data_IF_893362704515
#
_entry.id   IF_893362704515
#
_cell.length_a   1.000
_cell.length_b   1.000
_cell.length_c   1.000
_cell.angle_alpha   90.00
_cell.angle_beta   90.00
_cell.angle_gamma   90.00
#
_symmetry.space_group_name_H-M   'P 1'
#
loop_
_entity.id
_entity.type
_entity.pdbx_description
1 polymer ?
#
# COMPACT_ATOMS: atom_id res chain seq x y z
N UNK A 1 23.06 -16.59 -8.29
CA UNK A 1 22.21 -16.62 -6.81
C UNK A 1 21.42 -15.88 -6.46
N UNK A 2 19.82 -15.88 -6.18
CA UNK A 2 18.54 -15.08 -6.48
C UNK A 2 18.43 -14.61 -5.66
N UNK A 3 18.35 -13.19 -4.99
CA UNK A 3 18.75 -12.20 -3.73
C UNK A 3 17.06 -12.69 -3.67
N UNK A 4 16.84 -12.74 -2.09
CA UNK A 4 15.81 -12.55 -0.95
C UNK A 4 15.92 -11.25 -0.33
N UNK A 5 14.47 -10.30 -0.62
CA UNK A 5 14.08 -9.75 -0.49
C UNK A 5 12.91 -9.75 0.38
N UNK A 6 12.81 -8.90 1.87
CA UNK A 6 11.71 -8.88 2.50
C UNK A 6 11.17 -7.50 2.25
N UNK A 7 9.84 -7.46 2.13
CA UNK A 7 9.52 -6.14 1.59
C UNK A 7 8.16 -5.96 2.67
N UNK A 8 8.23 -5.00 3.53
CA UNK A 8 7.49 -4.76 4.68
C UNK A 8 6.51 -3.78 4.43
N UNK A 9 5.25 -3.45 4.83
CA UNK A 9 4.07 -2.30 4.53
C UNK A 9 3.80 -2.59 5.40
N UNK A 10 3.68 -0.88 6.12
CA UNK A 10 3.01 -0.28 7.19
C UNK A 10 1.67 0.30 7.26
N UNK A 11 1.05 0.47 8.26
CA UNK A 11 -0.22 1.29 7.73
C UNK A 11 -0.44 2.46 7.35
N UNK A 12 0.16 2.70 6.55
CA UNK A 12 0.28 4.32 5.86
C UNK A 12 -0.63 4.02 3.99
N UNK A 13 -1.15 5.12 4.16
CA UNK A 13 -1.72 5.40 2.71
C UNK A 13 -0.90 6.52 2.01
N UNK A 14 -0.18 6.88 1.64
CA UNK A 14 0.75 7.87 1.67
C UNK A 14 1.86 6.81 0.91
N UNK A 15 2.40 6.83 -0.27
CA UNK A 15 3.20 6.18 -0.71
C UNK A 15 3.05 4.78 -1.48
N UNK A 16 1.90 4.40 -0.56
CA UNK A 16 1.41 2.51 -0.75
C UNK A 16 1.40 2.09 -2.20
N UNK A 17 0.52 2.89 -3.10
CA UNK A 17 0.42 2.39 -4.21
C UNK A 17 2.05 2.41 -5.12
N UNK A 18 2.83 3.91 -4.91
CA UNK A 18 3.79 3.62 -5.20
C UNK A 18 4.99 2.58 -4.86
N UNK A 19 4.58 1.88 -3.79
CA UNK A 19 5.07 1.03 -2.85
C UNK A 19 5.19 -0.64 -4.04
N UNK A 20 3.83 -0.61 -4.07
CA UNK A 20 3.22 -1.72 -5.16
C UNK A 20 3.61 -1.99 -6.43
N UNK A 21 4.07 -0.08 -7.15
CA UNK A 21 4.59 -0.26 -8.31
C UNK A 21 6.07 -0.75 -8.13
N UNK A 22 6.77 0.11 -7.37
CA UNK A 22 8.12 -0.26 -7.02
C UNK A 22 8.32 -1.98 -6.93
N UNK A 23 7.61 -2.48 -6.28
CA UNK A 23 7.41 -3.86 -5.84
C UNK A 23 7.63 -4.48 -7.25
N UNK A 24 6.17 -4.41 -8.36
CA UNK A 24 5.84 -4.81 -9.63
C UNK A 24 7.50 -4.63 -10.31
N UNK A 25 7.92 -3.51 -10.45
CA UNK A 25 9.24 -3.08 -11.17
C UNK A 25 10.48 -3.78 -10.81
N UNK A 26 11.00 -4.07 -9.85
CA UNK A 26 11.68 -5.06 -8.97
C UNK A 26 11.11 -6.83 -9.20
N UNK A 27 10.07 -7.28 -8.86
CA UNK A 27 9.87 -7.96 -9.44
C UNK A 27 10.03 -8.25 -10.85
N UNK A 28 9.78 -7.93 -11.62
CA UNK A 28 9.42 -7.97 -13.40
C UNK A 28 11.09 -7.68 -13.18
N UNK A 29 11.99 -6.98 -13.22
CA UNK A 29 13.65 -6.22 -14.06
C UNK A 29 14.62 -7.57 -12.95
N UNK A 30 14.19 -7.74 -11.88
CA UNK A 30 15.36 -8.35 -11.30
C UNK A 30 15.25 -9.59 -10.92
N UNK A 31 16.21 -10.78 -11.05
CA UNK A 31 16.49 -12.27 -10.24
C UNK A 31 16.18 -11.82 -9.01
N UNK A 32 14.92 -11.87 -8.26
CA UNK A 32 14.78 -11.59 -6.75
C UNK A 32 13.18 -12.57 -6.68
N UNK A 33 13.78 -13.38 -5.14
CA UNK A 33 12.26 -14.07 -4.41
C UNK A 33 12.01 -13.29 -3.59
N UNK A 34 10.81 -12.39 -3.09
CA UNK A 34 9.92 -11.51 -2.13
C UNK A 34 9.45 -12.21 -0.66
N UNK A 35 9.77 -12.04 -0.08
CA UNK A 35 8.76 -12.23 1.03
C UNK A 35 7.90 -10.75 1.70
N UNK A 36 6.39 -11.01 1.57
CA UNK A 36 5.60 -9.99 2.17
C UNK A 36 5.36 -9.59 3.34
N UNK A 37 5.61 -8.40 4.25
CA UNK A 37 5.52 -8.87 5.61
C UNK A 37 4.19 -7.16 5.54
N UNK A 38 3.23 -7.70 6.01
CA UNK A 38 1.78 -6.91 6.93
C UNK A 38 1.75 -6.33 8.34
N UNK A 39 2.23 -5.40 8.73
CA UNK A 39 1.93 -4.98 9.98
C UNK A 39 0.27 -5.33 10.09
N UNK A 40 -0.38 -5.51 11.50
CA UNK A 40 -2.00 -5.27 11.61
C UNK A 40 -2.39 -4.31 10.72
N UNK A 41 -2.06 -3.01 11.06
CA UNK A 41 -2.46 -2.01 10.23
C UNK A 41 -2.27 -1.64 9.01
N UNK A 42 -1.13 -2.19 8.58
CA UNK A 42 -1.11 -2.24 6.88
C UNK A 42 -2.17 -3.22 6.20
N UNK A 43 -2.68 -4.37 6.55
CA UNK A 43 -3.43 -5.26 5.98
C UNK A 43 -4.91 -4.73 5.84
N UNK A 44 -5.14 -3.76 6.91
CA UNK A 44 -6.70 -3.29 6.99
C UNK A 44 -6.50 -1.91 6.05
N UNK A 45 -5.37 -0.80 5.83
CA UNK A 45 -4.92 0.23 4.99
C UNK A 45 -5.47 -0.37 3.58
N UNK A 46 -4.18 -1.47 3.19
CA UNK A 46 -4.31 -1.95 2.07
C UNK A 46 -5.15 -2.73 1.66
N UNK A 47 -6.32 -2.87 2.69
CA UNK A 47 -8.20 -3.07 1.80
C UNK A 47 -8.59 -2.55 1.73
N UNK A 48 -8.77 -1.35 2.11
CA UNK A 48 -9.66 0.13 2.03
C UNK A 48 -8.86 0.90 0.95
N UNK A 49 -7.45 1.16 0.08
CA UNK A 49 -7.13 1.30 -0.94
C UNK A 49 -7.47 0.24 -2.09
N UNK A 50 -7.81 -1.10 -1.46
CA UNK A 50 -7.96 -1.77 -2.40
C UNK A 50 -6.97 -2.33 -3.21
N UNK A 51 -5.92 -2.46 -2.76
CA UNK A 51 -4.54 -2.89 -3.34
C UNK A 51 -4.40 -4.05 -2.84
N UNK A 52 -5.06 -4.88 -1.68
CA UNK A 52 -5.23 -5.85 -1.26
C UNK A 52 -6.63 -6.53 -1.15
N UNK A 53 -6.93 -7.82 -1.47
CA UNK A 53 -8.44 -8.19 -1.24
C UNK A 53 -8.05 -9.93 -0.22
N UNK A 54 -8.81 -9.69 0.86
CA UNK A 54 -8.94 -11.26 1.63
C UNK A 54 -9.55 -11.96 0.33
N UNK A 55 -8.95 -13.59 0.50
CA UNK A 55 -9.60 -14.30 -0.42
C UNK A 55 -10.88 -14.27 -0.23
N UNK A 56 -11.83 -14.52 -0.98
CA UNK A 56 -13.37 -14.94 -1.09
C UNK A 56 -13.29 -16.13 -0.75
N UNK A 57 -13.90 -16.70 0.65
CA UNK A 57 -14.09 -18.33 0.88
C UNK A 57 -15.26 -18.71 0.05
N UNK A 58 -14.28 -19.73 -0.84
CA UNK A 58 -14.84 -20.75 -2.11
C UNK A 58 -16.38 -21.13 -1.21
N UNK A 59 -17.42 -21.44 -1.58
CA UNK A 59 -18.71 -21.67 -1.26
C UNK A 59 -18.22 -23.81 -0.65
N UNK A 60 -17.42 -23.90 -0.93
CA UNK A 60 -16.93 -25.40 -0.78
C UNK A 60 -16.12 -25.40 1.01
N UNK A 61 -17.16 -26.25 1.89
CA UNK A 61 -16.65 -26.72 2.85
C UNK A 61 -15.51 -27.31 3.36
N UNK A 62 -14.21 -26.05 3.30
CA UNK A 62 -13.50 -26.52 4.57
C UNK A 62 -11.66 -25.90 3.73
N UNK A 63 -11.45 -25.21 4.26
CA UNK A 63 -10.06 -24.38 4.39
C UNK A 63 -8.85 -25.09 4.74
N UNK A 64 -8.80 -26.20 4.08
CA UNK A 64 -7.78 -27.02 4.26
C UNK A 64 -6.36 -27.06 3.62
N UNK A 65 -6.09 -25.45 3.46
CA UNK A 65 -4.50 -24.95 2.99
C UNK A 65 -4.07 -23.94 4.08
N UNK A 66 -3.28 -24.20 4.68
CA UNK A 66 -2.83 -22.99 5.71
C UNK A 66 -1.86 -22.09 4.84
N UNK A 67 -2.90 -20.71 5.03
CA UNK A 67 -2.54 -19.69 4.21
C UNK A 67 -2.40 -19.47 2.42
N UNK A 68 -3.96 -19.39 1.74
CA UNK A 68 -4.41 -18.59 0.56
C UNK A 68 -3.72 -17.36 0.79
N UNK A 69 -3.11 -17.52 -0.35
CA UNK A 69 -2.43 -16.05 -1.46
C UNK A 69 -3.47 -15.28 -1.28
N UNK A 70 -3.14 -13.85 -0.87
CA UNK A 70 -4.18 -12.63 -0.79
C UNK A 70 -4.27 -12.85 -2.87
N UNK A 71 -5.77 -12.25 -2.89
CA UNK A 71 -5.90 -11.69 -3.96
C UNK A 71 -5.71 -10.16 -4.58
N UNK A 72 -4.23 -9.82 -5.02
CA UNK A 72 -3.81 -8.81 -5.36
C UNK A 72 -4.62 -8.17 -6.40
N UNK A 73 -4.43 -6.90 -6.46
CA UNK A 73 -5.03 -5.97 -7.44
C UNK A 73 -4.17 -5.83 -8.21
N UNK A 74 -3.99 -6.68 -9.33
CA UNK A 74 -2.80 -6.24 -10.17
C UNK A 74 -2.43 -5.35 -10.88
N UNK A 75 -3.77 -4.55 -11.05
CA UNK A 75 -3.64 -3.21 -11.70
C UNK A 75 -2.68 -2.14 -10.84
N UNK A 76 -2.66 -2.41 -9.52
CA UNK A 76 -1.41 -1.76 -8.60
C UNK A 76 -0.15 -1.18 -9.13
N UNK A 77 -0.04 -2.81 -9.28
CA UNK A 77 1.34 -3.05 -10.45
C UNK A 77 1.80 -2.37 -11.66
N UNK A 78 0.86 -1.38 -12.59
CA UNK A 78 1.43 -0.52 -13.46
C UNK A 78 0.56 0.40 -12.74
N UNK A 79 1.69 1.31 -13.26
CA UNK A 79 1.70 2.84 -13.35
C UNK A 79 0.75 3.83 -13.49
N UNK A 80 -0.32 3.27 -14.66
CA UNK A 80 -1.41 3.76 -15.02
C UNK A 80 -2.71 3.65 -13.72
N UNK A 81 -2.71 2.92 -12.79
CA UNK A 81 -3.61 2.53 -11.82
C UNK A 81 -4.04 3.93 -11.35
N UNK A 82 -3.00 4.66 -10.74
CA UNK A 82 -3.17 5.88 -9.86
C UNK A 82 -4.22 7.05 -11.34
N UNK A 83 -3.57 6.88 -12.52
CA UNK A 83 -4.30 7.63 -13.32
C UNK A 83 -6.04 7.40 -13.57
N UNK A 84 -6.19 6.24 -13.73
CA UNK A 84 -7.63 5.62 -14.00
C UNK A 84 -8.65 5.89 -13.22
N UNK A 85 -8.05 6.30 -11.63
CA UNK A 85 -8.64 6.44 -10.35
C UNK A 85 -8.51 7.95 -10.21
N UNK A 86 -8.05 9.29 -10.77
CA UNK A 86 -7.87 10.17 -10.51
C UNK A 86 -9.08 10.91 -11.04
N UNK A 87 -9.90 11.64 -9.55
CA UNK A 87 -11.17 12.59 -9.53
C UNK A 87 -12.06 12.24 -10.37
N UNK A 88 -13.41 12.11 -9.45
CA UNK A 88 -14.56 11.90 -9.38
C UNK A 88 -15.02 13.07 -8.29
N UNK A 89 -14.95 14.30 -8.08
CA UNK A 89 -15.21 15.43 -6.76
C UNK A 89 -15.37 16.42 -7.10
N UNK A 90 -16.08 17.09 -7.42
CA UNK A 90 -16.60 18.56 -7.68
C UNK A 90 -15.97 19.75 -7.17
N UNK A 91 -14.65 20.58 -8.26
CA UNK A 91 -14.97 21.45 -8.41
C UNK A 91 -13.98 22.10 -10.07
N UNK A 92 -15.55 22.03 -11.04
CA UNK A 92 -15.44 21.88 -11.99
C UNK A 92 -14.64 23.45 -12.77
N UNK A 93 -14.25 24.20 -11.82
CA UNK A 93 -14.12 25.61 -12.31
C UNK A 93 -12.60 26.27 -11.98
N UNK A 94 -11.67 25.30 -11.05
CA UNK A 94 -10.21 25.49 -11.22
C UNK A 94 -9.28 25.29 -11.79
N UNK A 95 -9.55 24.14 -12.84
CA UNK A 95 -8.99 23.29 -13.85
C UNK A 95 -8.69 24.02 -14.79
N UNK A 96 -9.71 25.07 -14.94
CA UNK A 96 -9.41 25.58 -16.99
C UNK A 96 -8.13 26.71 -16.28
N UNK A 97 -7.69 27.54 -15.47
CA UNK A 97 -6.55 28.72 -15.72
C UNK A 97 -5.56 27.82 -15.29
N UNK A 98 -5.08 26.36 -14.73
CA UNK A 98 -4.03 25.51 -14.93
C UNK A 98 -3.13 24.65 -15.71
N UNK A 99 -4.71 24.38 -16.64
CA UNK A 99 -3.96 23.40 -18.08
C UNK A 99 -3.81 24.22 -19.36
N UNK A 100 -3.72 25.59 -19.12
CA UNK A 100 -3.30 26.35 -20.24
C UNK A 100 -1.73 26.83 -20.59
N UNK A 101 -0.63 26.53 -19.00
CA UNK A 101 0.46 26.89 -19.51
C UNK A 101 1.61 25.76 -19.45
N UNK A 102 0.94 24.21 -18.97
CA UNK A 102 1.88 23.21 -19.19
C UNK A 102 1.48 21.96 -20.20
N UNK A 103 1.88 21.88 -21.40
CA UNK A 103 1.51 20.24 -21.93
C UNK A 103 0.39 19.91 -22.58
N UNK A 104 0.63 19.98 -24.09
CA UNK A 104 -0.36 19.52 -25.22
C UNK A 104 -0.56 18.42 -24.42
N UNK A 105 -2.55 17.89 -24.42
CA UNK A 105 -2.53 16.44 -24.25
C UNK A 105 -3.02 16.25 -25.78
N UNK A 106 -2.69 15.18 -26.08
CA UNK A 106 -3.31 14.37 -27.26
C UNK A 106 -4.25 13.29 -26.44
N UNK A 107 -5.45 13.22 -26.85
CA UNK A 107 -6.77 12.34 -26.28
C UNK A 107 -6.37 11.22 -26.72
N UNK A 108 -6.73 10.20 -25.62
CA UNK A 108 -6.42 8.84 -25.93
C UNK A 108 -7.42 8.20 -27.00
N UNK A 109 -6.65 7.27 -27.99
CA UNK A 109 -7.51 6.83 -29.10
C UNK A 109 -7.17 5.01 -28.11
N UNK A 110 -8.43 4.81 -28.50
CA UNK A 110 -9.51 3.55 -27.96
C UNK A 110 -8.90 2.50 -29.47
N UNK A 111 -7.03 2.22 -28.47
CA UNK A 111 -6.47 0.98 -28.94
C UNK A 111 -6.34 -0.14 -27.55
N UNK A 112 -6.84 -0.11 -26.42
CA UNK A 112 -6.20 -0.33 -25.59
C UNK A 112 -6.58 -1.65 -24.72
N UNK A 113 -7.42 -2.67 -25.37
CA UNK A 113 -8.11 -3.45 -25.09
C UNK A 113 -7.29 -5.09 -25.00
N UNK A 114 -6.44 -5.00 -26.14
CA UNK A 114 -5.36 -6.15 -26.13
C UNK A 114 -4.10 -6.17 -25.15
N UNK A 115 -3.85 -5.27 -24.87
CA UNK A 115 -2.91 -4.92 -24.05
C UNK A 115 -2.41 -5.59 -22.79
N UNK A 116 -3.69 -4.70 -22.20
CA UNK A 116 -3.85 -5.17 -20.73
C UNK A 116 -4.16 -6.59 -20.08
N UNK A 117 -5.02 -7.49 -21.21
CA UNK A 117 -4.79 -8.64 -21.20
C UNK A 117 -3.80 -9.18 -20.62
N UNK A 118 -2.63 -9.31 -21.46
CA UNK A 118 -1.17 -9.85 -21.59
C UNK A 118 -0.69 -8.93 -20.45
N UNK A 119 -0.60 -7.70 -19.89
CA UNK A 119 0.03 -7.11 -18.50
C UNK A 119 -0.24 -8.17 -17.58
N UNK A 120 -1.59 -8.22 -16.94
CA UNK A 120 -2.22 -9.11 -16.56
C UNK A 120 -1.80 -10.67 -16.17
N UNK A 121 -1.65 -10.81 -17.23
CA UNK A 121 -1.31 -12.62 -17.42
C UNK A 121 0.32 -12.50 -16.45
N UNK A 122 1.07 -11.34 -17.02
CA UNK A 122 2.43 -11.23 -17.33
C UNK A 122 2.91 -11.25 -15.30
N UNK A 123 2.09 -10.24 -14.84
CA UNK A 123 1.90 -10.08 -13.36
C UNK A 123 1.71 -11.24 -12.98
N UNK A 124 0.63 -12.10 -13.23
CA UNK A 124 0.12 -13.01 -12.01
C UNK A 124 1.46 -14.18 -12.07
N UNK A 125 2.14 -14.53 -13.51
CA UNK A 125 3.16 -15.12 -13.73
C UNK A 125 4.08 -14.64 -13.20
N UNK A 126 5.03 -13.42 -12.59
CA UNK A 126 5.56 -13.02 -11.95
C UNK A 126 5.51 -13.23 -10.02
N UNK A 127 4.05 -13.09 -9.35
CA UNK A 127 3.84 -12.92 -8.65
C UNK A 127 3.85 -14.60 -8.25
N UNK A 128 3.56 -15.54 -9.15
CA UNK A 128 3.98 -17.00 -8.81
C UNK A 128 5.45 -17.59 -8.72
N UNK A 129 5.99 -16.93 -9.58
CA UNK A 129 7.47 -16.95 -9.69
C UNK A 129 8.56 -16.70 -8.64
N UNK A 130 7.69 -15.46 -8.65
CA UNK A 130 8.85 -14.65 -7.54
C UNK A 130 8.51 -13.69 -6.19
N UNK A 131 6.92 -14.34 -5.79
CA UNK A 131 6.91 -13.83 -4.57
C UNK A 131 6.68 -15.36 -3.76
N UNK A 132 7.55 -15.46 -2.98
CA UNK A 132 7.67 -16.75 -1.88
C UNK A 132 6.67 -17.21 -0.84
N UNK A 133 6.23 -16.19 0.06
CA UNK A 133 5.55 -16.20 1.20
C UNK A 133 4.83 -14.65 1.31
N UNK A 134 3.57 -14.39 1.94
CA UNK A 134 3.06 -13.15 2.80
C UNK A 134 2.60 -13.21 4.53
N UNK A 135 3.20 -12.60 4.65
CA UNK A 135 3.09 -12.82 6.04
C UNK A 135 1.94 -11.81 6.81
N UNK A 136 1.21 -12.31 7.45
CA UNK A 136 0.51 -10.67 8.14
C UNK A 136 0.61 -11.12 10.00
N UNK A 137 1.03 -10.01 10.37
CA UNK A 137 0.62 -9.84 11.69
C UNK A 137 -0.18 -10.19 12.74
N UNK A 138 -1.64 -10.49 11.93
CA UNK A 138 -2.51 -10.29 12.73
C UNK A 138 -2.92 -12.23 12.76
N UNK A 139 -1.99 -13.37 11.97
CA UNK A 139 -1.52 -14.52 11.98
C UNK A 139 -0.52 -15.00 12.66
N UNK A 140 0.24 -14.06 13.46
CA UNK A 140 1.25 -14.37 14.67
C UNK A 140 0.97 -14.46 15.47
N UNK A 141 1.54 -15.12 16.89
CA UNK A 141 1.14 -14.81 18.06
C UNK A 141 2.62 -13.35 18.53
N UNK A 142 2.48 -12.87 19.91
CA UNK A 142 3.21 -11.93 19.93
C UNK A 142 4.81 -11.82 19.53
N UNK A 143 5.27 -12.99 19.82
CA UNK A 143 6.92 -13.04 19.59
C UNK A 143 7.26 -13.27 17.60
N UNK A 144 6.16 -12.83 17.22
CA UNK A 144 6.19 -12.68 15.69
C UNK A 144 7.63 -13.47 15.24
N UNK A 145 6.94 -15.35 15.07
CA UNK A 145 8.07 -15.69 15.05
C UNK A 145 8.58 -15.44 13.17
N UNK A 146 7.98 -15.46 12.70
CA UNK A 146 8.39 -15.13 10.87
C UNK A 146 9.70 -14.29 11.03
N UNK A 147 9.72 -12.80 11.83
CA UNK A 147 10.68 -11.78 11.88
C UNK A 147 11.98 -12.60 12.05
N UNK A 148 11.99 -13.79 12.71
CA UNK A 148 13.25 -14.35 12.82
C UNK A 148 13.96 -15.23 11.94
N UNK A 149 13.33 -14.81 10.53
CA UNK A 149 13.90 -14.88 9.20
C UNK A 149 15.21 -14.09 8.98
N UNK A 150 14.51 -12.76 9.33
CA UNK A 150 15.79 -11.79 9.16
C UNK A 150 17.22 -12.05 10.00
N UNK A 151 16.59 -12.20 10.79
CA UNK A 151 18.12 -12.70 12.09
C UNK A 151 19.00 -14.01 11.90
N UNK A 152 18.23 -14.84 10.60
CA UNK A 152 18.97 -15.91 10.14
C UNK A 152 20.05 -15.88 8.74
N UNK A 153 20.16 -14.39 8.39
CA UNK A 153 20.70 -13.97 6.67
C UNK A 153 19.75 -14.76 6.22
N UNK A 154 18.77 -14.91 6.19
CA UNK A 154 17.96 -15.15 5.29
C UNK A 154 17.40 -13.93 3.89
N UNK A 155 17.60 -12.76 4.01
CA UNK A 155 17.46 -11.62 3.30
C UNK A 155 18.51 -10.88 3.63
N UNK A 156 18.77 -10.33 1.72
CA UNK A 156 19.63 -9.33 1.64
C UNK A 156 19.57 -7.99 1.67
N UNK A 157 17.88 -8.02 1.66
CA UNK A 157 17.44 -6.59 1.61
C UNK A 157 16.01 -6.88 2.72
N UNK A 158 15.88 -5.76 3.22
CA UNK A 158 14.94 -5.42 4.27
C UNK A 158 14.28 -4.26 3.46
N UNK A 159 12.65 -3.84 2.73
CA UNK A 159 12.32 -3.05 2.30
C UNK A 159 10.88 -2.57 3.41
N UNK A 160 11.27 -1.85 4.07
CA UNK A 160 9.88 -0.77 4.59
C UNK A 160 9.24 -0.26 3.86
N UNK A 161 8.35 0.17 3.03
CA UNK A 161 7.62 0.37 2.32
C UNK A 161 6.15 0.55 1.69
N UNK A 162 5.60 1.45 2.28
CA UNK A 162 5.78 2.46 3.23
C UNK A 162 6.23 2.56 4.07
N UNK A 163 6.60 2.93 5.10
CA UNK A 163 7.01 2.88 6.51
C UNK A 163 6.50 4.41 7.30
N UNK A 164 5.00 4.10 8.03
CA UNK A 164 4.93 5.00 8.88
C UNK A 164 5.53 6.27 9.92
N UNK A 165 5.09 7.69 10.29
CA UNK A 165 6.02 8.06 11.26
C UNK A 165 6.19 7.31 12.78
N UNK A 166 4.81 6.45 12.83
CA UNK A 166 4.91 5.52 14.15
C UNK A 166 5.83 4.46 13.96
N UNK A 167 5.89 3.91 13.02
CA UNK A 167 6.87 2.71 12.57
C UNK A 167 8.20 3.41 12.95
N UNK A 168 8.65 4.34 12.29
CA UNK A 168 10.03 5.04 12.02
C UNK A 168 10.51 5.66 13.03
N UNK A 169 9.52 5.84 14.09
CA UNK A 169 9.73 6.56 15.74
C UNK A 169 10.03 4.55 16.28
N UNK A 170 9.42 3.92 16.10
CA UNK A 170 9.80 2.86 17.07
C UNK A 170 11.01 1.95 16.35
N UNK A 171 11.55 2.31 15.40
CA UNK A 171 12.87 1.68 14.95
C UNK A 171 14.06 2.43 15.48
N UNK A 172 13.34 4.02 15.30
CA UNK A 172 14.45 4.64 15.72
C UNK A 172 15.01 4.94 17.14
N UNK A 173 14.38 4.10 17.81
CA UNK A 173 14.40 4.60 19.46
C UNK A 173 14.60 2.53 19.89
N UNK A 174 14.20 2.00 18.58
CA UNK A 174 14.74 0.75 19.23
C UNK A 174 13.28 -0.33 19.43
N UNK A 175 12.61 0.06 19.39
CA UNK A 175 11.08 -0.69 20.29
C UNK A 175 10.62 -1.80 18.51
N UNK A 176 10.82 -2.95 19.27
CA UNK A 176 10.14 -3.94 18.35
C UNK A 176 8.88 -4.79 18.70
N UNK A 177 7.91 -4.21 18.77
CA UNK A 177 6.44 -4.68 19.28
C UNK A 177 5.16 -5.08 18.41
N UNK A 178 6.03 -4.89 17.42
CA UNK A 178 4.76 -5.55 15.90
C UNK A 178 6.09 -5.95 14.96
N UNK A 179 5.48 -7.00 13.77
CA UNK A 179 6.35 -7.76 12.93
C UNK A 179 7.23 -7.07 12.10
N UNK A 180 6.45 -6.10 11.66
CA UNK A 180 7.52 -5.05 10.65
C UNK A 180 8.66 -4.18 11.81
N UNK A 181 8.27 -3.75 12.70
CA UNK A 181 9.45 -3.23 13.84
C UNK A 181 10.39 -4.49 14.24
N UNK A 182 10.17 -5.66 14.42
CA UNK A 182 10.90 -6.47 14.77
C UNK A 182 11.77 -7.39 13.32
N UNK A 183 11.24 -7.06 12.69
CA UNK A 183 11.82 -7.41 11.09
C UNK A 183 12.99 -6.52 11.11
N UNK A 184 12.61 -5.34 11.36
CA UNK A 184 13.81 -4.27 11.06
C UNK A 184 14.71 -4.88 11.96
N UNK A 185 14.70 -4.50 13.62
CA UNK A 185 15.63 -4.67 14.36
C UNK A 185 16.21 -5.86 14.43
N UNK A 186 15.87 -7.11 14.12
CA UNK A 186 16.52 -8.34 14.16
C UNK A 186 17.46 -8.44 12.57
N UNK A 187 16.88 -7.82 11.28
CA UNK A 187 17.43 -7.11 10.37
C UNK A 187 19.10 -6.61 10.63
N UNK A 188 18.78 -5.90 11.23
CA UNK A 188 20.01 -4.75 11.82
C UNK A 188 20.99 -5.33 12.49
N UNK A 189 21.02 -6.56 13.42
CA UNK A 189 21.58 -7.61 13.86
C UNK A 189 22.75 -8.03 13.07
N UNK A 190 22.68 -8.08 11.65
CA UNK A 190 22.98 -8.72 10.78
C UNK A 190 24.09 -8.08 10.40
N UNK A 191 24.91 -8.92 9.34
CA UNK A 191 26.10 -7.88 9.12
C UNK A 191 25.88 -8.01 7.47
N UNK A 192 24.92 -8.69 6.74
CA UNK A 192 25.00 -9.42 5.42
C UNK A 192 23.47 -8.11 5.07
N UNK A 193 22.79 -7.89 5.74
CA UNK A 193 21.32 -7.71 5.53
C UNK A 193 21.33 -5.84 5.26
N UNK A 194 21.13 -5.59 3.87
CA UNK A 194 20.78 -3.82 3.95
C UNK A 194 19.46 -3.55 4.20
N UNK A 195 19.16 -2.48 4.75
CA UNK A 195 17.39 -2.22 5.30
C UNK A 195 17.20 -1.12 4.52
N UNK A 196 16.21 -0.87 3.86
CA UNK A 196 16.04 0.11 3.17
C UNK A 196 14.60 1.07 4.27
N UNK A 197 14.54 2.08 4.19
CA UNK A 197 13.11 2.47 5.21
C UNK A 197 12.59 3.89 4.09
N UNK A 198 11.24 3.62 3.53
CA UNK A 198 10.78 4.96 3.47
C UNK A 198 9.50 5.56 3.91
N UNK A 199 9.77 6.52 4.56
CA UNK A 199 9.02 7.09 5.95
C UNK A 199 8.18 8.14 4.92
N UNK A 200 6.50 7.83 5.41
CA UNK A 200 5.48 9.02 4.81
C UNK A 200 6.11 10.29 5.51
N UNK A 201 6.86 10.73 6.31
CA UNK A 201 6.98 11.59 7.21
C UNK A 201 8.25 12.58 7.12
N UNK A 202 8.67 12.47 5.82
CA UNK A 202 10.30 12.41 5.90
C UNK A 202 10.63 14.11 5.69
N UNK A 203 9.65 15.42 5.04
CA UNK A 203 10.07 16.76 5.58
C UNK A 203 9.16 17.22 5.74
N UNK A 204 9.63 18.40 7.13
CA UNK A 204 8.65 19.21 7.80
C UNK A 204 8.06 19.73 6.48
N UNK A 205 6.16 19.89 7.06
CA UNK A 205 5.90 21.18 6.60
C UNK A 205 4.42 20.59 5.74
N UNK A 206 3.49 21.19 5.15
CA UNK A 206 2.32 20.54 4.49
C UNK A 206 2.45 19.94 3.30
N UNK A 207 1.98 17.96 3.19
CA UNK A 207 2.24 17.35 2.41
C UNK A 207 0.86 17.08 1.94
N UNK A 208 0.68 16.72 1.09
CA UNK A 208 -0.64 16.57 0.45
C UNK A 208 -0.73 14.56 0.71
N UNK A 209 -1.48 14.34 0.93
CA UNK A 209 -1.91 12.98 1.31
C UNK A 209 -3.37 12.44 0.55
N UNK A 210 -3.32 11.45 0.02
CA UNK A 210 -5.02 10.80 -0.59
C UNK A 210 -5.25 10.03 0.62
N UNK A 211 -6.76 10.07 0.53
CA UNK A 211 -7.39 9.10 1.39
C UNK A 211 -7.83 8.00 0.77
N UNK A 212 -8.32 7.04 1.55
CA UNK A 212 -9.13 5.88 1.35
C UNK A 212 -10.13 5.88 0.90
N UNK A 213 -11.46 4.96 0.55
CA UNK A 213 -12.74 5.41 0.24
C UNK A 213 -12.90 6.20 2.09
N UNK A 214 -13.59 7.34 1.86
CA UNK A 214 -14.63 7.79 2.78
C UNK A 214 -15.60 8.03 2.43
N UNK A 215 -16.98 8.28 3.49
CA UNK A 215 -17.78 8.32 3.67
C UNK A 215 -18.19 9.48 4.75
N UNK A 216 -18.72 10.21 3.85
CA UNK A 216 -18.78 12.07 4.57
C UNK A 216 -19.97 11.86 5.00
N UNK A 217 -20.77 11.77 6.56
CA UNK A 217 -21.77 10.97 6.89
C UNK A 217 -22.95 12.77 7.25
N UNK A 218 -22.17 13.76 7.16
CA UNK A 218 -22.60 15.17 7.73
C UNK A 218 -23.22 15.64 6.09
N UNK A 219 -22.60 15.63 4.97
CA UNK A 219 -23.08 16.17 3.87
C UNK A 219 -24.12 14.96 3.31
N UNK A 220 -24.12 13.72 3.92
CA UNK A 220 -25.22 12.73 3.34
C UNK A 220 -26.47 12.88 3.34
N UNK A 221 -27.28 12.94 2.69
CA UNK A 221 -28.69 13.08 1.46
C UNK A 221 -29.72 12.56 2.38
N UNK A 222 -29.05 11.00 3.00
CA UNK A 222 -30.32 10.08 4.16
C UNK A 222 -31.21 9.57 2.91
N UNK A 223 -30.77 9.08 1.40
CA UNK A 223 -31.57 8.60 0.46
C UNK A 223 -32.98 7.38 0.91
N UNK A 224 -33.80 7.87 0.99
CA UNK A 224 -34.84 6.48 0.99
C UNK A 224 -34.43 5.30 0.58
N UNK A 225 -33.68 5.31 -0.44
CA UNK A 225 -32.67 4.17 -1.71
C UNK A 225 -31.45 4.67 -1.67
N UNK A 226 -30.57 3.76 -0.81
CA UNK A 226 -29.30 4.04 -1.65
C UNK A 226 -28.76 3.46 -2.08
N UNK A 227 -28.17 3.56 -3.30
CA UNK A 227 -27.59 2.62 -4.37
C UNK A 227 -26.10 2.46 -3.61
N UNK A 228 -25.81 3.28 -2.91
CA UNK A 228 -24.29 3.09 -2.69
C UNK A 228 -23.98 1.95 -1.62
N UNK A 229 -25.53 1.71 -0.77
CA UNK A 229 -25.32 0.77 0.25
C UNK A 229 -25.59 -0.42 -1.01
N UNK A 230 -26.64 -0.49 -1.61
CA UNK A 230 -26.74 -1.93 -2.05
C UNK A 230 -25.74 -2.01 -3.30
N UNK A 231 -25.09 -1.36 -3.37
CA UNK A 231 -23.66 -1.59 -3.68
C UNK A 231 -22.70 -2.41 -3.33
N UNK A 232 -22.55 -2.10 -2.24
CA UNK A 232 -21.71 -2.33 -1.38
C UNK A 232 -21.82 -3.93 -0.80
N UNK A 233 -21.44 -4.65 -1.83
CA UNK A 233 -21.43 -6.47 -1.46
C UNK A 233 -21.22 -6.90 -0.19
N UNK A 234 -19.62 -6.56 0.50
CA UNK A 234 -19.39 -6.62 1.37
C UNK A 234 -19.69 -6.13 2.43
N UNK A 235 -20.74 -5.83 2.60
CA UNK A 235 -21.72 -5.48 4.03
C UNK A 235 -20.69 -4.18 4.51
N UNK A 236 -19.66 -3.54 3.84
CA UNK A 236 -18.82 -2.34 4.55
C UNK A 236 -19.56 -1.03 5.31
N UNK A 237 -20.96 -0.59 3.92
CA UNK A 237 -21.50 -0.14 4.35
C UNK A 237 -22.87 -0.07 4.66
N UNK A 238 -23.25 0.62 5.81
CA UNK A 238 -24.07 0.26 7.15
C UNK A 238 -24.99 1.43 7.64
N UNK A 239 -25.99 1.75 7.47
CA UNK A 239 -27.58 2.25 8.07
C UNK A 239 -28.12 1.79 9.35
N UNK A 240 -27.55 2.71 10.43
CA UNK A 240 -28.08 2.73 11.28
C UNK A 240 -28.64 3.67 12.23
N UNK A 241 -29.68 3.35 12.28
CA UNK A 241 -30.69 5.19 13.43
C UNK A 241 -30.55 6.03 12.65
N UNK A 242 -30.42 5.85 10.67
CA UNK A 242 -30.58 7.14 9.89
C UNK A 242 -29.05 7.51 9.39
N UNK A 243 -28.11 6.89 10.27
CA UNK A 243 -26.67 7.32 10.03
C UNK A 243 -26.40 6.70 8.95
N UNK A 244 -25.34 6.91 8.15
CA UNK A 244 -24.75 5.56 7.15
C UNK A 244 -23.18 5.95 8.06
N UNK A 245 -22.70 4.41 8.26
CA UNK A 245 -21.45 4.45 8.19
C UNK A 245 -20.71 3.83 7.44
N UNK A 246 -19.27 3.89 7.41
CA UNK A 246 -18.54 2.61 6.71
C UNK A 246 -17.40 1.70 7.90
N UNK A 247 -17.57 0.81 7.53
CA UNK A 247 -16.73 -0.27 8.75
C UNK A 247 -15.30 -0.53 7.56
N UNK A 248 -14.39 0.24 7.78
CA UNK A 248 -13.30 0.24 7.39
C UNK A 248 -12.55 -1.70 6.92
N UNK A 249 -12.73 -1.85 8.37
CA UNK A 249 -12.29 -3.86 8.37
C UNK A 249 -12.93 -4.47 7.26
N UNK A 250 -14.36 -3.88 7.12
CA UNK A 250 -15.29 -5.11 6.02
C UNK A 250 -15.03 -4.35 4.20
N UNK A 251 -13.51 -3.17 4.51
CA UNK A 251 -14.26 -2.20 2.77
C UNK A 251 -12.66 -2.68 2.18
N UNK A 252 -13.07 -3.66 1.06
CA UNK A 252 -12.37 -4.06 0.34
C UNK A 252 -11.64 -3.38 -0.80
N UNK A 253 -12.07 -1.84 -0.96
CA UNK A 253 -11.76 -0.67 -1.71
C UNK A 253 -12.60 -1.43 -3.05
N UNK A 254 -13.36 -1.85 -3.62
CA UNK A 254 -14.15 -2.11 -4.73
C UNK A 254 -14.39 -0.77 -5.00
N UNK A 255 -14.44 0.19 -4.64
CA UNK A 255 -14.90 1.19 -5.28
C UNK A 255 -16.30 1.37 -5.87
N UNK A 256 -16.99 0.14 -5.51
CA UNK A 256 -18.72 0.37 -5.85
C UNK A 256 -19.57 1.03 -5.45
N UNK A 257 -19.55 1.83 -4.33
CA UNK A 257 -19.77 2.58 -3.13
C UNK A 257 -19.83 3.80 -4.14
N UNK A 258 -18.54 4.38 -3.99
CA UNK A 258 -17.72 5.31 -4.71
C UNK A 258 -19.05 5.74 -6.52
N UNK A 259 -18.87 4.92 -6.88
CA UNK A 259 -19.49 4.86 -8.05
C UNK A 259 -21.14 5.08 -8.43
N UNK A 260 -21.64 4.40 -7.10
CA UNK A 260 -22.68 4.48 -7.55
C UNK A 260 -23.92 5.39 -6.27
N UNK A 261 -22.59 5.96 -5.97
CA UNK A 261 -23.53 7.40 -4.87
C UNK A 261 -24.03 8.42 -5.95
N UNK A 262 -25.29 8.74 -5.73
CA UNK A 262 -25.74 9.32 -6.62
C UNK A 262 -25.13 11.14 -6.23
N UNK A 263 -24.83 11.19 -5.27
CA UNK A 263 -24.47 12.65 -4.31
C UNK A 263 -23.11 12.77 -4.60
N UNK A 264 -22.23 11.82 -4.59
CA UNK A 264 -21.04 11.68 -4.27
C UNK A 264 -19.96 12.13 -3.38
N UNK A 265 -20.97 11.56 -2.47
CA UNK A 265 -20.88 11.61 -0.50
C UNK A 265 -19.61 10.71 -0.49
N UNK A 266 -19.53 9.69 -1.58
CA UNK A 266 -18.71 8.64 -0.96
C UNK A 266 -16.93 9.12 -1.91
N UNK A 267 -16.39 9.15 -1.35
CA UNK A 267 -15.30 9.80 -2.04
C UNK A 267 -13.51 8.73 -2.15
N UNK A 268 -13.01 8.83 -3.01
CA UNK A 268 -11.64 8.18 -2.88
C UNK A 268 -10.99 8.81 -3.20
N UNK A 269 -9.48 8.44 -3.09
CA UNK A 269 -8.60 9.51 -3.22
C UNK A 269 -7.98 11.18 -3.34
N UNK A 270 -9.16 11.07 -2.15
CA UNK A 270 -9.55 13.08 -1.96
C UNK A 270 -8.04 13.25 -0.85
N UNK A 271 -7.89 14.49 -2.01
CA UNK A 271 -6.61 15.19 -1.33
C UNK A 271 -6.89 15.92 0.06
N UNK A 272 -6.16 15.29 1.22
CA UNK A 272 -5.83 16.19 2.17
C UNK A 272 -4.44 16.65 2.28
N UNK A 273 -4.29 18.37 2.89
CA UNK A 273 -3.34 18.50 3.77
C UNK A 273 -2.73 17.93 5.41
N UNK A 274 -1.54 17.59 4.99
CA UNK A 274 -1.13 16.68 6.36
C UNK A 274 -0.24 17.54 6.65
N UNK A 275 0.16 18.17 7.84
CA UNK A 275 1.43 18.54 8.55
C UNK A 275 1.97 17.54 9.40
N UNK A 276 3.04 17.58 8.81
CA UNK A 276 4.23 17.30 9.50
C UNK A 276 5.08 17.67 10.29
N UNK A 277 5.09 17.31 11.34
CA UNK A 277 6.23 18.06 12.63
C UNK A 277 7.71 17.86 12.47
N UNK A 278 8.28 18.60 13.02
CA UNK A 278 9.72 18.27 13.54
C UNK A 278 10.25 17.07 13.86
N UNK A 279 9.01 16.47 14.81
CA UNK A 279 9.56 15.10 15.83
C UNK A 279 9.66 14.22 14.64
N UNK A 280 8.32 14.25 13.56
CA UNK A 280 8.49 12.71 12.80
C UNK A 280 10.15 12.83 12.27
N UNK A 281 10.34 13.96 11.41
CA UNK A 281 11.67 14.56 10.61
C UNK A 281 12.70 13.78 11.29
N UNK A 282 12.75 14.17 12.95
CA UNK A 282 14.10 13.77 14.02
C UNK A 282 14.28 11.87 13.93
N UNK A 283 12.79 11.76 13.92
CA UNK A 283 12.82 9.89 13.86
C UNK A 283 13.56 9.72 12.70
N UNK A 284 13.67 9.96 11.65
CA UNK A 284 14.07 9.61 10.34
C UNK A 284 15.71 9.78 10.30
N UNK A 285 15.96 11.03 11.00
CA UNK A 285 17.01 11.42 11.03
C UNK A 285 17.88 10.14 11.87
N UNK A 286 17.24 10.34 12.32
CA UNK A 286 17.98 9.80 13.81
C UNK A 286 18.07 8.30 13.37
N UNK A 287 17.69 7.40 12.88
CA UNK A 287 17.22 6.36 12.22
C UNK A 287 18.04 6.22 11.09
N UNK A 288 18.04 7.00 10.07
CA UNK A 288 19.53 7.21 9.37
C UNK A 288 21.49 6.79 9.52
N UNK A 289 21.00 7.12 11.09
CA UNK A 289 22.64 7.22 11.59
C UNK A 289 22.91 5.61 12.02
N UNK A 290 22.00 4.73 11.68
CA UNK A 290 22.12 3.21 12.58
C UNK A 290 22.76 2.64 11.67
N UNK A 291 23.86 1.63 11.83
CA UNK A 291 24.24 1.16 10.52
C UNK A 291 23.76 -0.03 10.10
N UNK A 292 23.40 0.00 8.71
CA UNK A 292 23.13 -0.83 7.93
C UNK A 292 21.60 -0.65 7.88
N UNK A 293 21.04 0.55 8.13
CA UNK A 293 19.63 1.45 7.57
C UNK A 293 20.31 2.45 6.85
N UNK A 294 19.21 2.75 5.85
CA UNK A 294 19.11 3.76 4.94
C UNK A 294 17.81 4.01 4.77
N UNK A 295 17.81 5.78 4.90
CA UNK A 295 16.80 6.20 4.81
C UNK A 295 16.30 6.84 3.54
N UNK A 296 14.77 6.34 3.07
CA UNK A 296 14.89 6.79 1.57
C UNK A 296 13.46 7.65 1.39
N UNK A 297 13.79 8.96 0.64
CA UNK A 297 12.48 9.45 0.69
C UNK A 297 10.96 9.15 -0.53
N UNK A 298 11.48 8.19 -1.26
CA UNK A 298 10.44 7.62 -1.97
C UNK A 298 10.90 6.13 -2.39
N UNK A 299 9.51 4.80 -2.45
CA UNK A 299 9.82 3.67 -2.93
C UNK A 299 11.07 3.56 -4.19
N UNK A 300 10.69 4.50 -5.51
CA UNK A 300 11.67 4.38 -6.13
C UNK A 300 13.62 4.62 -6.33
N UNK A 301 13.29 5.48 -5.23
CA UNK A 301 14.21 5.82 -5.10
C UNK A 301 15.36 4.08 -4.18
N UNK A 302 14.78 3.40 -3.51
CA UNK A 302 15.05 2.18 -2.52
C UNK A 302 15.12 1.39 -3.83
N UNK A 303 14.28 1.30 -4.68
CA UNK A 303 14.27 0.49 -5.51
C UNK A 303 15.44 0.72 -6.62
N UNK A 304 16.39 2.12 -7.18
CA UNK A 304 17.29 2.00 -7.57
C UNK A 304 18.52 1.61 -6.82
N UNK A 305 18.30 2.04 -5.44
CA UNK A 305 19.61 1.35 -4.70
C UNK A 305 19.67 -0.25 -4.48
N UNK A 306 18.75 -0.70 -4.93
CA UNK A 306 18.62 -2.13 -5.10
C UNK A 306 19.14 -2.66 -6.00
N UNK A 307 19.01 -2.12 -7.59
CA UNK A 307 19.56 -2.52 -8.84
C UNK A 307 20.65 -2.20 -8.79
N UNK A 308 21.06 -0.97 -8.56
CA UNK A 308 22.60 -0.83 -8.64
C UNK A 308 23.50 -1.92 -7.94
N UNK A 309 23.38 -1.72 -6.98
CA UNK A 309 23.89 -3.18 -6.02
C UNK A 309 23.74 -4.47 -6.91
N UNK A 310 22.74 -4.91 -7.32
CA UNK A 310 22.12 -6.23 -7.99
C UNK A 310 22.82 -6.08 -9.03
N UNK A 311 23.45 -5.19 -9.84
CA UNK A 311 24.29 -4.82 -11.09
C UNK A 311 25.77 -4.53 -10.79
N UNK A 312 26.47 -4.23 -9.66
CA UNK A 312 27.76 -4.60 -9.31
C UNK A 312 28.31 -6.26 -9.10
#
# INVERSE_FOLDING_TARGET
MKKKIAWAITGAGCWLFESFEALGDLMEKQEVEVDLFFSSAAREVAQCYGVFRPPIPEAEGYIDTVRELPNFNLAIFTGEFIEKFQWLGSKKEQLKKKMSEGTKSTAPSHETQNNEEEDYALIEQLIEEKLHDVIFENDEGASYPSAARAANDKYDYIIISPATGNTVAKIATGIADNLVTNLAVLGSKTKKTTIFVVPTDFKEGDVISYLPVMLHPDTCKKCDECSALWACQQGAIRRKRGRIRLNRLLCIGCLDCVRFCRHGIITFLEEIKVTVHKREVEAAKQLDKWNNISVMDTPQKALKAIEKDLAS
#
